data_IF_671815118731
#
_entry.id   IF_671815118731
#
_cell.length_a   1.000
_cell.length_b   1.000
_cell.length_c   1.000
_cell.angle_alpha   90.00
_cell.angle_beta   90.00
_cell.angle_gamma   90.00
#
_symmetry.space_group_name_H-M   'P 1'
#
loop_
_entity.id
_entity.type
_entity.pdbx_description
1 polymer ?
#
# COMPACT_ATOMS: atom_id res chain seq x y z
N UNK A 1 -15.80 26.68 40.04
CA UNK A 1 -15.20 26.15 38.91
C UNK A 1 -15.13 24.58 39.50
N UNK A 2 -14.80 23.61 38.52
CA UNK A 2 -14.98 22.32 39.40
C UNK A 2 -13.54 21.72 38.77
N UNK A 3 -12.83 20.96 40.30
CA UNK A 3 -12.09 20.17 40.47
C UNK A 3 -11.37 19.37 39.06
N UNK A 4 -10.20 19.56 38.83
CA UNK A 4 -8.92 18.25 38.66
C UNK A 4 -8.07 17.89 39.29
N UNK A 5 -8.76 16.72 40.17
CA UNK A 5 -7.64 15.94 40.80
C UNK A 5 -8.40 15.02 41.22
N UNK A 6 -7.72 13.53 41.53
CA UNK A 6 -8.43 12.10 41.66
C UNK A 6 -8.85 11.38 40.48
N UNK A 7 -8.95 10.60 40.12
CA UNK A 7 -8.12 9.22 40.68
C UNK A 7 -7.75 8.16 39.13
N UNK A 8 -6.18 7.61 39.44
CA UNK A 8 -6.37 6.24 38.67
C UNK A 8 -7.01 5.18 39.46
N UNK A 9 -7.72 4.92 38.86
CA UNK A 9 -7.93 3.40 39.05
C UNK A 9 -9.03 2.55 38.36
N UNK A 10 -8.57 0.97 37.72
CA UNK A 10 -9.43 0.33 36.98
C UNK A 10 -9.29 0.27 35.49
N UNK A 11 -8.38 -0.27 35.18
CA UNK A 11 -8.10 -0.74 34.55
C UNK A 11 -9.04 -2.50 34.56
N UNK A 12 -10.17 -3.02 33.93
CA UNK A 12 -10.39 -4.70 33.71
C UNK A 12 -12.26 -4.27 34.55
N UNK A 13 -12.50 -4.54 33.11
CA UNK A 13 -13.71 -5.96 32.76
C UNK A 13 -15.04 -5.26 31.83
N UNK A 14 -14.35 -6.09 30.77
CA UNK A 14 -15.61 -6.61 29.97
C UNK A 14 -16.90 -6.28 30.05
N UNK A 15 -17.07 -6.12 28.76
CA UNK A 15 -17.90 -6.65 27.93
C UNK A 15 -19.59 -5.65 27.67
N UNK A 16 -19.70 -6.11 26.44
CA UNK A 16 -21.44 -5.71 26.85
C UNK A 16 -22.33 -4.66 26.21
N UNK A 17 -22.64 -4.00 25.07
CA UNK A 17 -24.17 -3.47 24.79
C UNK A 17 -24.35 -1.35 24.58
N UNK A 18 -24.78 -1.85 23.27
CA UNK A 18 -25.89 -1.22 22.84
C UNK A 18 -26.66 0.37 23.53
N UNK A 19 -25.98 1.15 22.27
CA UNK A 19 -27.11 2.45 21.62
C UNK A 19 -26.61 2.84 20.50
N UNK A 20 -27.56 1.60 19.38
CA UNK A 20 -28.69 2.29 18.92
C UNK A 20 -28.31 3.33 17.99
N UNK A 21 -27.97 3.94 16.65
CA UNK A 21 -29.05 4.79 16.06
C UNK A 21 -29.44 3.79 14.80
N UNK A 22 -30.61 3.76 15.05
CA UNK A 22 -32.13 3.08 13.99
C UNK A 22 -32.11 4.28 13.08
N UNK A 23 -32.24 4.48 11.88
CA UNK A 23 -32.97 3.77 10.99
C UNK A 23 -33.33 4.16 9.68
N UNK A 24 -33.59 3.38 8.30
CA UNK A 24 -34.40 2.85 7.88
C UNK A 24 -33.87 2.01 6.74
N UNK A 25 -34.49 0.61 7.52
CA UNK A 25 -34.78 -0.97 6.54
C UNK A 25 -35.27 -0.30 4.69
N UNK A 26 -34.95 -1.69 4.04
CA UNK A 26 -35.48 -2.03 3.09
C UNK A 26 -35.50 -3.49 3.04
N UNK A 27 -36.17 -4.04 4.16
CA UNK A 27 -35.43 -5.89 3.51
C UNK A 27 -35.95 -6.21 2.17
N UNK A 28 -34.95 -6.85 1.54
CA UNK A 28 -35.69 -8.26 0.71
C UNK A 28 -34.14 -9.06 1.63
N UNK A 29 -35.03 -10.28 1.76
CA UNK A 29 -34.64 -11.65 2.18
C UNK A 29 -33.47 -11.90 1.31
N UNK A 30 -32.12 -12.21 1.39
CA UNK A 30 -31.20 -13.49 1.09
C UNK A 30 -30.50 -14.35 2.26
N UNK A 31 -31.14 -15.29 1.92
CA UNK A 31 -30.70 -16.50 2.35
C UNK A 31 -28.92 -16.37 2.96
N UNK A 32 -28.54 -17.24 3.77
CA UNK A 32 -26.88 -17.50 4.22
C UNK A 32 -26.30 -17.93 2.50
N UNK A 33 -25.34 -17.13 2.18
CA UNK A 33 -24.38 -17.35 1.31
C UNK A 33 -23.22 -17.00 1.68
N UNK A 34 -22.41 -17.87 2.71
CA UNK A 34 -21.38 -17.67 3.21
C UNK A 34 -20.20 -18.63 2.21
N UNK A 35 -20.18 -17.73 1.21
CA UNK A 35 -19.44 -17.91 -0.52
C UNK A 35 -18.01 -17.05 -0.19
N UNK A 36 -17.43 -18.04 0.40
CA UNK A 36 -15.80 -18.52 0.51
C UNK A 36 -14.72 -16.82 0.31
N UNK A 37 -14.27 -17.06 1.45
CA UNK A 37 -13.45 -15.40 1.66
C UNK A 37 -12.21 -15.95 0.43
N UNK A 38 -12.26 -16.91 -0.13
CA UNK A 38 -10.85 -17.40 -1.08
C UNK A 38 -11.25 -16.24 -2.37
N UNK A 39 -12.37 -16.66 -3.14
CA UNK A 39 -12.52 -15.79 -4.28
C UNK A 39 -12.29 -14.48 -4.21
N UNK A 40 -13.03 -13.75 -3.27
CA UNK A 40 -12.54 -12.31 -3.19
C UNK A 40 -10.93 -12.11 -3.15
N UNK A 41 -10.59 -12.98 -2.54
CA UNK A 41 -8.88 -12.63 -2.41
C UNK A 41 -8.27 -12.58 -3.65
N UNK A 42 -8.65 -13.77 -3.95
CA UNK A 42 -8.26 -13.62 -6.05
C UNK A 42 -8.39 -12.59 -6.54
N UNK A 43 -9.92 -12.36 -6.64
CA UNK A 43 -10.20 -11.06 -6.99
C UNK A 43 -9.63 -9.72 -6.89
N UNK A 44 -8.92 -9.26 -5.93
CA UNK A 44 -8.35 -8.32 -5.20
C UNK A 44 -7.27 -8.66 -5.85
N UNK A 45 -6.12 -9.74 -5.61
CA UNK A 45 -5.00 -9.89 -6.15
C UNK A 45 -5.09 -9.71 -7.18
N UNK A 46 -5.89 -9.93 -8.54
CA UNK A 46 -5.84 -9.66 -9.54
C UNK A 46 -5.99 -8.29 -10.44
N UNK A 47 -7.03 -7.36 -9.79
CA UNK A 47 -7.31 -6.23 -9.87
C UNK A 47 -5.26 -5.61 -9.17
N UNK A 48 -5.00 -6.09 -8.69
CA UNK A 48 -3.80 -5.49 -8.13
C UNK A 48 -2.68 -5.70 -9.21
N UNK A 49 -2.73 -6.48 -9.61
CA UNK A 49 -1.62 -7.27 -10.70
C UNK A 49 -1.94 -6.10 -11.96
N UNK A 50 -3.43 -5.88 -12.11
CA UNK A 50 -3.44 -5.29 -13.21
C UNK A 50 -2.70 -3.73 -13.30
N UNK A 51 -2.47 -3.20 -11.82
CA UNK A 51 -2.33 -1.78 -11.79
C UNK A 51 -1.31 -1.55 -11.32
N UNK A 52 -0.45 -2.12 -10.36
CA UNK A 52 0.72 -2.29 -9.25
C UNK A 52 1.87 -2.26 -10.64
N UNK A 53 2.75 -1.36 -10.53
CA UNK A 53 4.01 -1.11 -11.19
C UNK A 53 5.10 -2.13 -10.50
N UNK A 54 6.21 -3.14 -10.99
CA UNK A 54 7.16 -3.52 -10.14
C UNK A 54 7.66 -4.37 -11.45
N UNK A 55 8.72 -4.94 -10.69
CA UNK A 55 10.10 -5.92 -11.39
C UNK A 55 9.07 -7.58 -11.59
N UNK A 56 8.41 -7.52 -9.97
CA UNK A 56 7.71 -8.83 -10.46
C UNK A 56 6.70 -9.28 -10.74
N UNK A 57 5.97 -8.04 -12.21
CA UNK A 57 4.80 -8.35 -12.73
C UNK A 57 5.52 -8.37 -14.35
N UNK A 58 7.03 -8.03 -14.32
CA UNK A 58 7.46 -8.18 -15.77
C UNK A 58 7.79 -6.56 -16.29
N UNK A 59 7.76 -5.77 -15.07
CA UNK A 59 6.99 -4.27 -15.79
C UNK A 59 8.36 -3.72 -16.27
N UNK A 60 8.91 -3.01 -17.23
CA UNK A 60 10.43 -2.65 -17.47
C UNK A 60 10.42 -0.95 -17.08
N UNK A 61 11.45 -0.72 -16.56
CA UNK A 61 11.62 0.19 -15.82
C UNK A 61 11.79 1.58 -17.05
N UNK A 62 10.90 2.83 -17.19
CA UNK A 62 11.16 4.21 -17.69
C UNK A 62 12.24 4.63 -17.44
N UNK A 63 12.38 4.88 -16.15
CA UNK A 63 13.49 6.02 -15.47
C UNK A 63 12.89 5.88 -14.00
N UNK A 64 14.66 6.40 -13.22
CA UNK A 64 14.03 7.10 -12.03
C UNK A 64 13.72 8.59 -11.63
N UNK A 65 12.71 9.44 -11.01
CA UNK A 65 12.49 10.47 -11.41
C UNK A 65 13.31 10.91 -10.10
N UNK A 66 13.45 10.44 -8.93
CA UNK A 66 13.69 11.27 -7.92
C UNK A 66 14.56 10.47 -6.73
N UNK A 67 15.35 10.54 -5.71
CA UNK A 67 16.05 9.90 -5.13
C UNK A 67 15.71 10.89 -3.82
N UNK A 68 15.66 10.42 -3.01
CA UNK A 68 15.43 11.12 -1.15
C UNK A 68 16.31 9.96 -0.19
N UNK A 69 16.72 10.29 0.75
CA UNK A 69 17.13 9.55 1.99
C UNK A 69 16.35 9.56 3.35
N UNK A 70 15.84 8.64 3.75
CA UNK A 70 15.14 8.57 4.79
C UNK A 70 16.09 9.03 6.17
N UNK A 71 15.94 10.25 7.06
CA UNK A 71 16.12 10.59 8.35
C UNK A 71 16.43 9.15 9.24
N UNK A 72 15.61 8.33 9.36
CA UNK A 72 15.30 7.57 10.70
C UNK A 72 16.67 6.81 10.68
N UNK A 73 16.68 5.99 9.08
CA UNK A 73 17.65 5.35 8.54
C UNK A 73 18.74 5.09 7.74
N UNK A 74 18.83 6.52 7.26
CA UNK A 74 19.96 6.88 6.08
C UNK A 74 19.32 5.95 4.95
N UNK A 75 18.26 5.30 4.97
CA UNK A 75 18.34 4.35 3.80
C UNK A 75 17.71 5.22 2.12
N UNK A 76 18.49 4.98 1.45
CA UNK A 76 18.38 5.58 -0.53
C UNK A 76 16.92 5.29 -0.48
N UNK A 77 16.10 6.01 -1.07
CA UNK A 77 14.70 5.28 -1.78
C UNK A 77 14.79 6.44 -3.15
N UNK A 78 14.63 5.58 -4.22
CA UNK A 78 14.12 6.10 -5.31
C UNK A 78 12.33 6.08 -5.70
N UNK A 79 12.22 6.87 -6.45
CA UNK A 79 10.69 7.00 -7.41
C UNK A 79 11.14 6.76 -8.51
N UNK A 80 10.69 5.61 -8.87
CA UNK A 80 10.25 5.06 -10.31
C UNK A 80 8.98 4.77 -10.84
N UNK A 81 9.32 5.47 -11.95
CA UNK A 81 8.13 5.39 -13.56
C UNK A 81 8.36 4.06 -14.08
N UNK A 82 7.47 3.32 -14.39
CA UNK A 82 7.35 2.16 -15.19
C UNK A 82 6.85 2.38 -16.88
N UNK A 83 7.10 1.86 -17.91
CA UNK A 83 6.76 1.87 -18.90
C UNK A 83 5.39 1.35 -19.22
N UNK A 84 4.72 1.99 -20.47
CA UNK A 84 3.35 1.30 -20.71
C UNK A 84 3.51 0.21 -21.18
N UNK A 85 2.53 -0.53 -20.44
CA UNK A 85 2.56 -2.37 -21.12
C UNK A 85 1.75 -2.20 -22.63
N UNK A 86 2.16 -3.22 -23.09
CA UNK A 86 1.25 -3.76 -24.18
C UNK A 86 -0.18 -3.25 -24.44
N UNK A 87 -0.83 -3.96 -22.99
CA UNK A 87 -1.92 -3.47 -23.13
C UNK A 87 -2.75 -1.99 -23.14
N UNK A 88 -1.77 -1.04 -23.00
CA UNK A 88 -1.67 0.58 -23.04
C UNK A 88 -2.02 0.82 -21.74
N UNK A 89 -1.75 -0.13 -20.82
CA UNK A 89 -1.83 0.23 -18.96
C UNK A 89 -0.34 0.61 -18.43
N UNK A 90 -0.64 2.15 -17.80
CA UNK A 90 0.91 2.73 -17.64
C UNK A 90 0.35 2.01 -15.73
N UNK A 91 1.49 1.17 -15.27
CA UNK A 91 1.87 0.54 -14.08
C UNK A 91 2.03 1.92 -12.92
N UNK A 92 1.45 2.05 -11.79
CA UNK A 92 1.67 2.56 -10.99
C UNK A 92 3.25 2.90 -10.41
N UNK A 93 3.68 4.05 -10.70
CA UNK A 93 5.01 4.35 -9.70
C UNK A 93 4.67 4.21 -8.14
N UNK A 94 5.68 4.05 -7.94
CA UNK A 94 6.13 3.71 -6.45
C UNK A 94 7.81 4.22 -6.30
N UNK A 95 8.18 4.23 -4.77
CA UNK A 95 9.45 4.43 -4.19
C UNK A 95 9.56 2.68 -3.93
N UNK A 96 11.22 2.74 -4.52
CA UNK A 96 11.77 1.43 -3.95
C UNK A 96 13.25 1.84 -3.24
N UNK A 97 13.73 0.87 -2.55
CA UNK A 97 14.90 1.51 -1.75
C UNK A 97 16.44 1.22 -2.95
N UNK A 98 17.21 1.24 -2.22
CA UNK A 98 18.43 0.79 -3.48
C UNK A 98 18.76 -0.76 -3.71
N UNK A 99 18.20 -1.23 -2.85
CA UNK A 99 18.69 -2.79 -3.16
C UNK A 99 17.33 -3.60 -4.17
N UNK A 100 16.40 -3.05 -3.93
CA UNK A 100 15.66 -3.82 -5.31
C UNK A 100 16.00 -3.50 -6.25
N UNK A 101 16.52 -1.86 -6.65
CA UNK A 101 16.80 -2.07 -8.10
C UNK A 101 18.16 -2.74 -7.99
N UNK A 102 19.08 -2.69 -7.25
CA UNK A 102 20.54 -3.15 -7.54
C UNK A 102 20.05 -5.29 -7.64
N UNK A 103 18.74 -5.32 -7.28
CA UNK A 103 18.52 -7.02 -7.82
C UNK A 103 17.88 -6.86 -9.11
N UNK A 104 17.40 -5.97 -9.18
CA UNK A 104 16.59 -5.85 -10.36
C UNK A 104 17.06 -5.73 -11.75
N UNK A 105 17.32 -4.08 -11.84
CA UNK A 105 18.02 -3.15 -12.78
C UNK A 105 18.95 -2.30 -12.37
N UNK A 106 20.45 -3.27 -11.75
CA UNK A 106 21.28 -1.80 -11.56
C UNK A 106 22.04 -1.38 -12.55
N UNK A 107 21.76 -1.46 -13.89
CA UNK A 107 22.22 -0.83 -15.07
C UNK A 107 21.66 0.96 -14.56
N UNK A 108 20.16 0.97 -14.60
CA UNK A 108 19.12 1.92 -14.41
C UNK A 108 19.73 2.50 -13.39
N UNK A 109 19.88 2.07 -11.81
CA UNK A 109 20.30 3.06 -10.64
C UNK A 109 22.13 3.68 -11.28
N UNK A 110 22.99 2.84 -11.61
CA UNK A 110 24.33 3.41 -12.17
C UNK A 110 24.46 4.39 -12.81
N UNK A 111 23.22 4.60 -14.03
CA UNK A 111 22.84 5.43 -15.20
C UNK A 111 22.69 6.98 -14.06
N UNK A 112 21.36 6.28 -13.40
CA UNK A 112 20.83 7.58 -12.97
C UNK A 112 21.91 8.37 -11.84
N UNK A 113 22.77 7.58 -11.04
CA UNK A 113 23.83 8.01 -10.26
C UNK A 113 24.82 8.79 -11.02
N UNK A 114 25.10 8.42 -12.14
CA UNK A 114 26.34 8.81 -12.88
C UNK A 114 25.92 10.44 -13.45
N UNK A 115 24.42 10.40 -13.76
CA UNK A 115 23.51 11.61 -14.46
C UNK A 115 23.59 12.66 -13.18
N UNK A 116 24.13 12.19 -12.18
CA UNK A 116 23.87 13.57 -10.69
C UNK A 116 25.27 13.99 -10.29
N UNK A 117 26.46 13.45 -10.85
CA UNK A 117 27.67 13.50 -10.93
C UNK A 117 28.48 14.91 -11.30
N UNK A 118 27.66 15.28 -12.82
CA UNK A 118 27.66 15.93 -13.81
C UNK A 118 26.59 17.18 -13.55
#
# INVERSE_FOLDING_TARGET
MKKQQEEIVQLINTNQQNQKCLQPILQQDSELIQESSSEQSQKITEIKSQTEGGFEFGDLLEKIGQAVQTKEKGEKMYYVLWQKRSNGIIPKNRWVNSEYLMKHDIKALCYYLQRKLQ
#
